data_IF_017319024393
#
_entry.id   IF_017319024393
#
_cell.length_a   1.000
_cell.length_b   1.000
_cell.length_c   1.000
_cell.angle_alpha   90.00
_cell.angle_beta   90.00
_cell.angle_gamma   90.00
#
_symmetry.space_group_name_H-M   'P 1'
#
loop_
_entity.id
_entity.type
_entity.pdbx_description
1 polymer ?
#
# COMPACT_ATOMS: atom_id res chain seq x y z
N UNK A 1 -2.99 4.11 -8.85
CA UNK A 1 -1.75 5.22 -8.72
C UNK A 1 -1.20 6.22 -8.01
N UNK A 2 0.29 5.49 -7.39
CA UNK A 2 0.53 6.47 -5.88
C UNK A 2 1.92 7.00 -6.92
N UNK A 3 2.65 5.69 -7.30
CA UNK A 3 3.92 5.79 -7.82
C UNK A 3 3.50 7.19 -8.83
N UNK A 4 3.06 7.33 -9.65
CA UNK A 4 2.50 8.33 -10.49
C UNK A 4 2.43 9.86 -10.07
N UNK A 5 1.86 9.53 -8.82
CA UNK A 5 1.39 11.23 -8.09
C UNK A 5 -0.27 11.40 -8.12
N UNK A 6 -0.92 10.17 -7.99
CA UNK A 6 -2.25 10.25 -8.36
C UNK A 6 -3.02 10.50 -9.71
N UNK A 7 -4.45 11.00 -9.79
CA UNK A 7 -4.66 11.61 -10.59
C UNK A 7 -4.70 12.91 -10.62
N UNK A 8 -3.37 13.15 -11.54
CA UNK A 8 -3.32 14.45 -11.70
C UNK A 8 -2.50 14.52 -13.20
N UNK A 9 -2.63 15.68 -14.18
CA UNK A 9 -1.67 16.11 -15.23
C UNK A 9 -0.40 15.55 -15.05
N UNK A 10 0.45 15.36 -15.87
CA UNK A 10 1.87 15.17 -16.23
C UNK A 10 2.34 16.40 -15.74
N UNK A 11 3.96 16.10 -14.95
CA UNK A 11 4.41 17.75 -14.60
C UNK A 11 3.58 18.43 -13.32
N UNK A 12 2.73 17.66 -12.95
CA UNK A 12 2.41 18.44 -11.83
C UNK A 12 3.00 18.42 -10.59
N UNK A 13 3.61 19.60 -10.11
CA UNK A 13 4.07 19.65 -8.68
C UNK A 13 3.55 18.87 -7.80
N UNK A 14 3.71 18.29 -6.64
CA UNK A 14 2.57 17.26 -5.76
C UNK A 14 3.69 17.53 -4.36
N UNK A 15 2.91 17.61 -3.29
CA UNK A 15 3.72 17.55 -1.90
C UNK A 15 3.95 16.60 -1.12
N UNK A 16 4.80 16.14 -0.16
CA UNK A 16 5.24 15.26 0.22
C UNK A 16 3.63 14.44 0.83
N UNK A 17 3.13 15.73 1.63
CA UNK A 17 1.93 15.29 2.51
C UNK A 17 0.53 14.64 1.58
N UNK A 18 0.99 14.72 -0.31
CA UNK A 18 -0.19 14.66 -1.23
C UNK A 18 0.23 12.96 -1.36
N UNK A 19 1.45 12.80 -1.36
CA UNK A 19 1.96 11.27 -1.75
C UNK A 19 1.75 11.07 -0.78
N UNK A 20 1.82 11.11 0.88
CA UNK A 20 1.82 10.26 2.20
C UNK A 20 0.54 10.11 2.16
N UNK A 21 -0.84 10.81 1.55
CA UNK A 21 -2.01 10.88 2.32
C UNK A 21 -2.50 9.16 1.52
N UNK A 22 -1.86 9.22 -0.18
CA UNK A 22 -2.26 8.48 -1.35
C UNK A 22 -2.00 7.31 -0.63
N UNK A 23 -0.21 7.12 -0.72
CA UNK A 23 -0.07 5.54 0.04
C UNK A 23 -0.46 5.57 1.28
N UNK A 24 -1.18 6.04 2.31
CA UNK A 24 -1.90 5.22 3.44
C UNK A 24 -3.11 5.23 3.06
N UNK A 25 -3.89 5.73 2.27
CA UNK A 25 -5.10 5.41 1.58
C UNK A 25 -5.01 3.75 0.88
N UNK A 26 -4.08 3.65 -0.14
CA UNK A 26 -3.85 2.36 -0.87
C UNK A 26 -3.19 1.57 0.34
N UNK A 27 -2.11 1.96 1.25
CA UNK A 27 -1.82 0.78 2.09
C UNK A 27 -3.24 0.27 3.04
N UNK A 28 -3.90 1.14 4.04
CA UNK A 28 -4.67 0.87 4.41
C UNK A 28 -5.99 -0.03 3.89
N UNK A 29 -6.14 0.28 2.24
CA UNK A 29 -7.03 -0.71 1.80
C UNK A 29 -6.59 -1.86 1.02
N UNK A 30 -5.12 -2.22 1.02
CA UNK A 30 -4.69 -3.57 0.72
C UNK A 30 -4.32 -4.19 2.12
N UNK A 31 -4.12 -3.63 3.30
CA UNK A 31 -4.24 -4.42 4.54
C UNK A 31 -5.71 -4.86 5.05
N UNK A 32 -6.83 -4.44 4.51
CA UNK A 32 -8.33 -4.99 4.52
C UNK A 32 -8.16 -6.52 3.66
N UNK A 33 -7.67 -6.58 2.90
CA UNK A 33 -7.70 -7.50 2.41
C UNK A 33 -7.53 -8.68 2.93
N UNK A 34 -7.96 -9.90 3.01
CA UNK A 34 -7.94 -11.27 3.69
C UNK A 34 -6.67 -12.22 3.85
N UNK A 35 -6.44 -12.05 2.40
CA UNK A 35 -5.21 -12.87 1.86
C UNK A 35 -3.80 -11.72 2.45
N UNK A 36 -3.92 -10.22 2.66
CA UNK A 36 -2.45 -9.80 2.99
C UNK A 36 -2.80 -10.02 4.43
N UNK A 37 -3.57 -10.08 5.41
CA UNK A 37 -3.55 -10.52 6.69
C UNK A 37 -3.29 -11.84 7.14
N UNK A 38 -3.51 -13.03 5.85
CA UNK A 38 -3.01 -14.34 6.31
C UNK A 38 -1.64 -14.38 5.51
N UNK A 39 -0.83 -13.36 5.06
CA UNK A 39 0.36 -13.35 4.39
C UNK A 39 0.89 -12.72 6.09
N UNK A 40 0.46 -11.65 6.67
CA UNK A 40 1.22 -11.12 8.09
C UNK A 40 0.80 -11.92 8.84
N UNK A 41 -0.06 -12.83 9.55
CA UNK A 41 0.54 -13.63 10.05
C UNK A 41 1.21 -14.91 10.26
N UNK A 42 1.16 -15.36 8.73
CA UNK A 42 1.76 -16.76 8.77
C UNK A 42 3.24 -16.45 8.86
N UNK A 43 3.59 -14.51 8.41
CA UNK A 43 4.90 -14.02 9.01
C UNK A 43 5.56 -14.24 10.53
N UNK A 44 4.38 -13.26 11.13
CA UNK A 44 4.59 -13.26 12.49
C UNK A 44 4.37 -14.84 13.81
N UNK A 45 4.19 -16.16 12.71
CA UNK A 45 4.11 -16.69 13.59
C UNK A 45 5.50 -17.88 13.11
N UNK A 46 5.35 -18.37 11.79
CA UNK A 46 6.53 -18.89 11.18
C UNK A 46 7.45 -18.57 10.61
N UNK A 47 7.93 -16.80 10.67
CA UNK A 47 8.88 -16.46 9.82
C UNK A 47 9.37 -16.51 8.27
N UNK A 48 8.38 -17.51 7.78
CA UNK A 48 7.84 -17.57 6.51
C UNK A 48 6.73 -16.53 5.36
N UNK A 49 7.07 -16.46 4.15
CA UNK A 49 6.37 -15.68 3.70
C UNK A 49 5.36 -17.02 3.38
N UNK A 50 3.93 -16.62 3.48
CA UNK A 50 2.78 -17.39 2.89
C UNK A 50 2.55 -16.96 1.30
N UNK A 51 2.84 -18.39 0.50
CA UNK A 51 3.01 -17.67 -0.90
C UNK A 51 1.04 -18.04 -1.64
N UNK A 52 0.92 -17.62 -2.55
CA UNK A 52 -0.21 -17.36 -3.05
C UNK A 52 -0.73 -19.07 -3.90
#
# INVERSE_FOLDING_TARGET
NVVTGGDVDANTPVSEEYLMTLERRAFCELVQHPKTQARILAMLESGKPLRN
#
